data_IF_418641441410
#
_entry.id   IF_418641441410
#
_cell.length_a   1.000
_cell.length_b   1.000
_cell.length_c   1.000
_cell.angle_alpha   90.00
_cell.angle_beta   90.00
_cell.angle_gamma   90.00
#
_symmetry.space_group_name_H-M   'P 1'
#
loop_
_entity.id
_entity.type
_entity.pdbx_description
1 polymer ?
#
# COMPACT_ATOMS: atom_id res chain seq x y z
N UNK A 1 -18.93 7.92 -3.09
CA UNK A 1 -19.43 7.89 -1.70
C UNK A 1 -18.65 8.94 -0.85
N UNK A 2 -19.50 10.10 -0.25
CA UNK A 2 -18.50 10.91 0.48
C UNK A 2 -18.19 10.63 1.86
N UNK A 3 -16.75 10.62 2.55
CA UNK A 3 -17.18 10.06 3.91
C UNK A 3 -17.56 11.09 4.73
N UNK A 4 -18.10 11.11 6.01
CA UNK A 4 -17.82 11.77 6.84
C UNK A 4 -17.04 12.31 8.00
N UNK A 5 -16.13 11.35 8.10
CA UNK A 5 -14.78 11.83 8.31
C UNK A 5 -14.06 10.54 7.86
N UNK A 6 -12.52 11.34 7.63
CA UNK A 6 -11.43 10.76 6.93
C UNK A 6 -10.31 10.98 8.12
N UNK A 7 -9.55 9.62 8.31
CA UNK A 7 -8.34 9.48 8.74
C UNK A 7 -7.22 10.18 8.01
N UNK A 8 -6.40 10.41 7.98
CA UNK A 8 -4.99 11.52 7.54
C UNK A 8 -3.57 10.84 8.67
N UNK A 9 -2.90 10.03 7.57
CA UNK A 9 -1.40 9.88 8.56
C UNK A 9 -0.06 9.66 7.63
N UNK A 10 0.68 9.10 7.91
CA UNK A 10 2.15 8.85 6.84
C UNK A 10 2.57 9.69 6.56
N UNK A 11 2.32 9.64 4.96
CA UNK A 11 2.84 11.33 4.16
C UNK A 11 2.30 12.35 4.61
N UNK A 12 1.50 12.61 5.45
CA UNK A 12 0.86 13.87 6.00
C UNK A 12 1.59 14.45 6.71
N UNK A 13 2.34 14.02 7.88
CA UNK A 13 3.48 14.79 8.64
C UNK A 13 4.74 14.78 7.88
N UNK A 14 5.22 14.28 7.07
CA UNK A 14 6.52 14.40 5.90
C UNK A 14 7.78 13.13 6.75
N UNK A 15 7.10 11.90 6.79
CA UNK A 15 7.75 11.46 7.83
C UNK A 15 8.07 11.58 9.06
N UNK A 16 7.63 12.54 9.58
CA UNK A 16 7.52 12.79 11.32
C UNK A 16 5.69 12.35 11.72
N UNK A 17 6.37 12.48 12.88
CA UNK A 17 5.21 11.68 13.76
C UNK A 17 4.24 12.67 13.51
N UNK A 18 2.46 12.54 13.02
CA UNK A 18 1.42 12.86 12.57
C UNK A 18 0.76 12.05 11.81
N UNK A 19 -1.02 12.96 12.60
CA UNK A 19 -1.79 12.08 11.35
C UNK A 19 -2.96 13.79 11.69
N UNK A 20 -3.77 13.49 10.88
CA UNK A 20 -4.81 14.57 11.29
C UNK A 20 -6.72 13.81 10.72
N UNK A 21 -7.43 14.33 11.59
CA UNK A 21 -8.49 13.83 11.09
C UNK A 21 -9.29 14.94 10.22
N UNK A 22 -10.00 14.36 9.27
CA UNK A 22 -11.52 16.01 8.34
C UNK A 22 -12.47 15.21 8.46
N UNK A 23 -13.37 16.18 8.27
CA UNK A 23 -14.77 16.10 7.74
C UNK A 23 -15.40 16.67 7.73
N UNK A 24 -17.02 16.26 8.28
CA UNK A 24 -18.05 17.46 8.64
C UNK A 24 -18.10 18.44 9.41
N UNK A 25 -18.43 19.19 9.36
CA UNK A 25 -18.31 20.94 10.75
C UNK A 25 -18.81 20.15 11.85
N UNK A 26 -20.39 19.46 11.51
CA UNK A 26 -21.23 18.85 12.76
C UNK A 26 -20.73 18.13 13.66
N UNK A 27 -19.84 17.31 12.78
CA UNK A 27 -18.99 16.19 13.71
C UNK A 27 -17.81 16.59 14.21
N UNK A 28 -16.98 17.76 13.67
CA UNK A 28 -15.86 18.21 13.98
C UNK A 28 -15.47 19.09 15.11
N UNK A 29 -16.71 19.51 14.94
CA UNK A 29 -16.82 20.39 16.10
C UNK A 29 -17.45 19.53 17.64
N UNK A 30 -16.96 18.67 17.69
CA UNK A 30 -16.97 17.98 19.08
C UNK A 30 -16.10 18.13 19.42
N UNK A 31 -14.87 18.11 18.85
CA UNK A 31 -13.57 17.97 19.05
C UNK A 31 -12.86 19.53 20.09
N UNK A 32 -14.07 20.60 19.50
CA UNK A 32 -13.63 22.01 20.43
C UNK A 32 -13.68 22.05 22.07
N UNK A 33 -13.25 21.92 22.89
CA UNK A 33 -12.54 22.71 23.81
C UNK A 33 -13.79 23.62 24.84
N UNK A 34 -14.36 24.69 23.73
CA UNK A 34 -14.70 25.78 23.73
C UNK A 34 -16.19 26.19 24.33
N UNK A 35 -16.89 24.64 24.29
CA UNK A 35 -18.28 24.77 24.13
C UNK A 35 -19.00 24.23 25.70
N UNK A 36 -18.34 23.44 26.61
CA UNK A 36 -19.55 22.77 27.35
C UNK A 36 -20.32 21.74 26.93
N UNK A 37 -20.11 21.07 25.47
CA UNK A 37 -21.23 20.15 24.99
C UNK A 37 -20.81 19.05 25.40
N UNK A 38 -22.29 18.50 25.89
CA UNK A 38 -21.71 17.55 27.13
C UNK A 38 -20.85 15.84 26.06
N UNK A 39 -21.25 15.81 24.51
CA UNK A 39 -20.81 15.57 24.00
C UNK A 39 -19.05 15.78 23.34
N UNK A 40 -18.86 16.21 24.05
CA UNK A 40 -17.67 17.16 23.30
C UNK A 40 -16.56 15.80 23.59
N UNK A 41 -15.07 15.34 22.44
CA UNK A 41 -14.53 14.47 22.40
C UNK A 41 -13.21 15.29 22.79
N UNK A 42 -12.93 14.61 23.93
CA UNK A 42 -10.82 14.90 24.20
C UNK A 42 -10.11 14.31 23.11
N UNK A 43 -9.05 15.31 22.84
CA UNK A 43 -8.74 14.85 21.77
C UNK A 43 -6.92 15.37 22.29
N UNK A 44 -6.50 14.67 23.05
CA UNK A 44 -5.37 14.85 23.73
C UNK A 44 -4.37 14.03 22.76
N UNK A 45 -2.98 14.25 23.12
CA UNK A 45 -2.06 13.75 22.20
C UNK A 45 -0.75 14.51 22.19
N UNK A 46 0.44 13.41 22.57
CA UNK A 46 1.71 14.26 22.79
C UNK A 46 2.21 15.22 21.71
N UNK A 47 1.75 14.72 20.82
CA UNK A 47 2.80 15.31 18.79
C UNK A 47 1.59 16.32 18.39
N UNK A 48 0.23 16.38 19.27
CA UNK A 48 -0.26 17.85 18.68
C UNK A 48 -0.37 18.89 18.79
N UNK A 49 -0.10 19.54 17.58
CA UNK A 49 0.83 20.74 16.79
C UNK A 49 2.18 21.12 17.27
N UNK A 50 3.23 19.55 17.09
CA UNK A 50 3.87 19.66 17.19
C UNK A 50 4.92 20.40 15.88
N UNK A 51 5.66 21.65 16.00
CA UNK A 51 5.96 22.18 15.08
C UNK A 51 6.86 21.89 13.99
N UNK A 52 7.91 20.77 14.38
CA UNK A 52 9.02 19.66 13.64
C UNK A 52 7.86 18.84 12.45
N UNK A 53 6.85 18.26 12.78
CA UNK A 53 6.20 17.59 12.47
C UNK A 53 4.88 18.76 11.19
N UNK A 54 4.57 19.92 11.58
CA UNK A 54 3.68 20.73 11.26
C UNK A 54 5.12 20.85 9.74
N UNK A 55 5.69 21.84 9.58
CA UNK A 55 6.85 22.01 9.01
C UNK A 55 7.16 21.19 7.56
N UNK A 56 7.52 19.74 8.53
CA UNK A 56 7.48 18.87 7.21
C UNK A 56 6.40 18.09 6.33
N UNK A 57 5.09 18.02 6.91
CA UNK A 57 4.40 17.97 6.40
C UNK A 57 4.32 19.47 5.51
N UNK A 58 3.73 20.57 5.86
CA UNK A 58 4.13 21.62 4.86
C UNK A 58 5.02 21.02 3.54
N UNK A 59 5.99 20.84 3.70
CA UNK A 59 6.95 20.49 3.00
C UNK A 59 6.76 19.49 2.13
N UNK A 60 6.24 18.16 2.59
CA UNK A 60 5.67 17.35 1.42
C UNK A 60 4.38 17.41 1.15
N UNK A 61 3.43 18.23 1.74
CA UNK A 61 2.36 18.46 0.84
C UNK A 61 2.45 19.33 -0.52
N UNK A 62 3.32 20.26 -0.35
CA UNK A 62 3.65 21.20 -1.39
C UNK A 62 4.13 20.59 -2.52
N UNK A 63 4.94 19.36 -2.36
CA UNK A 63 5.59 18.79 -3.37
C UNK A 63 4.53 17.54 -3.35
N UNK A 64 3.38 16.95 -3.09
CA UNK A 64 2.43 16.45 -3.44
C UNK A 64 1.03 17.22 -4.17
N UNK A 65 0.94 18.35 -4.17
CA UNK A 65 0.28 19.47 -4.65
C UNK A 65 0.12 19.47 -6.55
N UNK A 66 0.87 19.44 -6.90
CA UNK A 66 0.46 18.70 -8.49
C UNK A 66 -0.31 17.71 -8.64
N UNK A 67 0.03 16.57 -7.95
CA UNK A 67 -0.48 15.45 -8.06
C UNK A 67 0.96 14.39 -9.36
N UNK A 68 1.72 15.21 -9.31
CA UNK A 68 2.91 14.64 -10.44
C UNK A 68 3.33 13.40 -9.37
N UNK A 69 3.93 13.23 -8.25
CA UNK A 69 4.16 12.71 -7.66
C UNK A 69 3.39 10.99 -7.40
N UNK A 70 2.63 11.27 -7.32
CA UNK A 70 1.25 10.28 -7.20
C UNK A 70 1.12 9.55 -8.50
N UNK A 71 0.61 10.48 -9.55
CA UNK A 71 0.47 9.29 -10.83
C UNK A 71 2.27 9.44 -11.54
N UNK A 72 3.43 9.45 -11.04
CA UNK A 72 4.60 8.91 -11.49
C UNK A 72 4.27 7.47 -10.88
N UNK A 73 4.13 7.28 -8.92
CA UNK A 73 4.06 6.41 -8.30
C UNK A 73 3.14 5.12 -9.30
N UNK A 74 1.78 5.54 -9.44
CA UNK A 74 0.56 5.32 -9.55
C UNK A 74 0.57 4.19 -10.98
N UNK A 75 1.80 5.53 -12.29
CA UNK A 75 2.17 4.61 -13.30
C UNK A 75 3.65 3.44 -13.07
N UNK A 76 3.88 3.78 -12.25
CA UNK A 76 5.35 2.52 -11.94
C UNK A 76 4.64 1.20 -11.38
N UNK A 77 2.90 1.33 -10.78
CA UNK A 77 2.93 0.38 -9.76
C UNK A 77 1.89 -0.52 -10.55
N UNK A 78 0.89 0.19 -11.81
CA UNK A 78 0.63 -0.38 -12.87
C UNK A 78 1.83 -1.46 -13.49
N UNK A 79 3.07 -0.57 -14.23
CA UNK A 79 4.05 -1.70 -14.93
C UNK A 79 4.31 -2.32 -14.29
N UNK A 80 4.29 -2.63 -12.98
CA UNK A 80 5.38 -3.66 -11.66
C UNK A 80 3.75 -4.38 -11.53
N UNK A 81 2.76 -4.40 -11.62
CA UNK A 81 1.19 -5.19 -11.72
C UNK A 81 1.32 -6.13 -13.01
N UNK A 82 1.57 -5.43 -14.01
CA UNK A 82 1.38 -6.25 -15.33
C UNK A 82 2.65 -7.16 -15.60
N UNK A 83 3.90 -6.67 -14.99
CA UNK A 83 5.48 -7.21 -15.46
C UNK A 83 5.01 -8.62 -14.42
N UNK A 84 4.76 -8.68 -12.89
CA UNK A 84 4.82 -9.55 -12.06
C UNK A 84 3.66 -10.99 -12.74
N UNK A 85 2.22 -10.04 -13.07
CA UNK A 85 1.23 -11.44 -13.56
C UNK A 85 1.95 -12.03 -15.12
N UNK A 86 2.28 -10.71 -15.82
CA UNK A 86 3.27 -11.44 -16.89
C UNK A 86 4.34 -12.70 -16.75
N UNK A 87 5.05 -12.90 -15.32
CA UNK A 87 5.80 -13.64 -15.22
C UNK A 87 5.41 -15.35 -14.31
N UNK A 88 4.01 -14.83 -13.93
CA UNK A 88 3.34 -15.87 -13.41
C UNK A 88 2.44 -16.61 -14.94
N UNK A 89 2.03 -15.81 -15.76
CA UNK A 89 1.11 -16.52 -16.87
C UNK A 89 2.66 -17.57 -17.58
N UNK A 90 3.76 -16.87 -18.25
CA UNK A 90 4.62 -17.52 -18.34
C UNK A 90 4.98 -18.63 -17.43
N UNK A 91 5.29 -18.49 -16.55
CA UNK A 91 5.79 -19.62 -15.44
C UNK A 91 4.25 -20.91 -15.73
N UNK A 92 3.46 -20.66 -16.41
CA UNK A 92 2.13 -21.29 -16.25
C UNK A 92 1.36 -22.06 -14.82
N UNK A 93 1.98 -20.24 -13.83
CA UNK A 93 0.92 -20.84 -12.69
C UNK A 93 0.33 -19.62 -12.37
N UNK A 94 -1.16 -20.26 -11.70
CA UNK A 94 -2.23 -19.21 -11.75
C UNK A 94 -2.14 -18.32 -11.01
N UNK A 95 -2.77 -16.97 -10.83
CA UNK A 95 -2.23 -16.10 -10.12
C UNK A 95 -2.25 -14.66 -10.84
N UNK A 96 -2.11 -13.67 -10.26
CA UNK A 96 -1.93 -12.29 -10.85
C UNK A 96 -1.87 -11.22 -10.16
N UNK A 97 -1.02 -10.11 -10.24
CA UNK A 97 -0.67 -8.75 -9.41
C UNK A 97 -1.86 -7.52 -9.55
N UNK A 98 -2.51 -7.17 -8.69
CA UNK A 98 -3.87 -6.41 -8.46
C UNK A 98 -3.50 -5.09 -7.57
N UNK A 99 -4.39 -4.44 -7.69
CA UNK A 99 -4.62 -2.76 -6.83
C UNK A 99 -4.53 -1.90 -7.38
N UNK A 100 -4.63 -0.96 -7.10
CA UNK A 100 -5.07 0.69 -7.75
C UNK A 100 -3.78 1.61 -7.19
N UNK A 101 -4.16 2.65 -7.77
CA UNK A 101 -2.98 3.63 -7.86
C UNK A 101 -1.60 3.23 -7.44
N UNK A 102 -0.80 3.62 -6.61
CA UNK A 102 0.65 2.72 -6.10
C UNK A 102 0.80 2.01 -5.78
N UNK A 103 -0.65 0.80 -5.17
CA UNK A 103 -0.35 -0.08 -4.14
C UNK A 103 -0.19 -1.60 -5.43
N UNK A 104 0.16 -2.88 -5.09
CA UNK A 104 0.22 -3.88 -5.58
C UNK A 104 0.16 -4.92 -4.45
N UNK A 105 -1.05 -5.44 -5.14
CA UNK A 105 -1.14 -6.95 -3.89
C UNK A 105 -0.53 -8.24 -5.10
N UNK A 106 -0.07 -9.32 -4.82
CA UNK A 106 0.24 -10.26 -5.53
C UNK A 106 -0.61 -11.65 -5.04
N UNK A 107 -1.30 -12.27 -5.79
CA UNK A 107 -2.26 -13.48 -5.72
C UNK A 107 -1.47 -14.63 -6.77
N UNK A 108 -1.47 -15.67 -5.74
CA UNK A 108 -0.91 -16.83 -6.53
C UNK A 108 -2.16 -17.69 -6.52
N UNK A 109 -2.47 -18.23 -7.16
CA UNK A 109 -4.00 -19.05 -6.55
C UNK A 109 -4.95 -18.56 -7.74
N UNK A 110 -5.82 -18.81 -7.52
CA UNK A 110 -7.46 -18.65 -8.25
C UNK A 110 -8.26 -18.10 -7.53
N UNK A 111 -8.87 -16.71 -7.75
CA UNK A 111 -9.50 -16.01 -7.10
C UNK A 111 -10.73 -15.48 -7.83
N UNK A 112 -10.34 -16.07 -8.99
CA UNK A 112 -11.29 -15.22 -10.86
C UNK A 112 -10.53 -13.42 -10.39
N UNK A 113 -11.52 -12.88 -10.50
CA UNK A 113 -11.22 -11.12 -10.05
C UNK A 113 -11.25 -10.72 -8.98
N UNK A 114 -9.76 -10.49 -8.54
CA UNK A 114 -9.52 -10.42 -6.69
C UNK A 114 -10.16 -9.10 -6.96
N UNK A 115 -10.18 -8.04 -7.66
CA UNK A 115 -10.76 -6.40 -7.68
C UNK A 115 -12.35 -6.64 -7.34
N UNK A 116 -13.40 -7.66 -7.48
CA UNK A 116 -14.39 -7.97 -6.93
C UNK A 116 -14.99 -8.81 -6.08
N UNK A 117 -13.66 -9.78 -5.58
CA UNK A 117 -13.52 -10.84 -4.78
C UNK A 117 -14.04 -10.08 -3.04
N UNK A 118 -14.99 -10.84 -2.31
CA UNK A 118 -14.99 -10.70 -0.71
C UNK A 118 -13.53 -11.22 -0.25
N UNK A 119 -13.11 -10.29 0.68
CA UNK A 119 -12.16 -10.64 1.63
C UNK A 119 -11.67 -12.27 2.01
N UNK A 120 -13.15 -12.93 2.03
CA UNK A 120 -12.60 -14.08 2.49
C UNK A 120 -12.39 -15.13 1.48
N UNK A 121 -13.43 -14.45 -0.14
CA UNK A 121 -12.39 -15.31 -0.77
C UNK A 121 -10.90 -15.18 -1.04
N UNK A 122 -10.73 -14.07 -1.20
CA UNK A 122 -9.41 -13.25 -1.51
C UNK A 122 -7.85 -14.24 -0.05
N UNK A 123 -8.87 -14.40 1.29
CA UNK A 123 -8.22 -15.13 2.03
C UNK A 123 -7.80 -16.66 1.54
N UNK A 124 -9.24 -17.59 0.97
CA UNK A 124 -9.44 -18.75 0.56
C UNK A 124 -8.09 -19.07 -0.50
N UNK A 125 -8.03 -18.46 -1.45
CA UNK A 125 -7.48 -18.03 -2.56
C UNK A 125 -6.12 -18.03 -2.47
N UNK A 126 -5.72 -17.26 -1.40
CA UNK A 126 -4.59 -16.47 -1.20
C UNK A 126 -3.34 -17.37 -0.63
N UNK A 127 -2.36 -17.36 -0.97
CA UNK A 127 -1.23 -17.63 -0.61
C UNK A 127 -1.16 -18.52 0.67
N UNK A 128 -0.82 -19.72 0.91
CA UNK A 128 -0.52 -20.02 2.41
C UNK A 128 0.56 -19.54 2.77
N UNK A 129 0.89 -19.75 4.41
CA UNK A 129 1.73 -18.82 5.15
C UNK A 129 3.35 -19.37 4.76
N UNK A 130 3.30 -21.06 4.11
CA UNK A 130 4.18 -21.34 3.76
C UNK A 130 4.90 -20.88 2.45
N UNK A 131 4.18 -21.15 1.54
CA UNK A 131 3.85 -20.62 0.29
C UNK A 131 4.39 -18.59 0.24
N UNK A 132 3.84 -18.03 1.12
CA UNK A 132 4.62 -16.92 1.65
C UNK A 132 5.43 -16.21 1.98
N UNK A 133 6.23 -17.29 3.34
CA UNK A 133 7.50 -17.37 3.42
C UNK A 133 8.38 -17.50 2.42
N UNK A 134 8.13 -18.54 1.65
CA UNK A 134 9.33 -18.80 0.79
C UNK A 134 9.69 -17.84 -0.41
N UNK A 135 7.93 -17.21 -1.15
CA UNK A 135 8.00 -16.08 -1.76
C UNK A 135 9.62 -14.99 -0.97
N UNK A 136 9.08 -14.55 0.08
CA UNK A 136 9.70 -13.66 0.62
C UNK A 136 10.93 -13.79 1.17
N UNK A 137 11.38 -14.48 1.38
CA UNK A 137 12.75 -15.51 1.08
C UNK A 137 13.52 -15.36 -0.02
N UNK A 138 12.73 -15.52 -0.78
CA UNK A 138 13.38 -15.79 -2.12
C UNK A 138 13.64 -14.16 -3.18
N UNK A 139 12.44 -13.25 -2.70
CA UNK A 139 12.50 -11.93 -3.08
C UNK A 139 13.64 -11.27 -2.40
N UNK A 140 13.80 -11.69 -0.93
CA UNK A 140 14.96 -10.79 -0.08
C UNK A 140 15.93 -11.00 -0.50
N UNK A 141 16.34 -12.05 -0.97
CA UNK A 141 18.10 -13.01 -1.50
C UNK A 141 18.25 -12.35 -3.11
N UNK A 142 16.96 -11.83 -3.94
CA UNK A 142 17.23 -11.02 -5.10
C UNK A 142 16.98 -9.65 -4.82
N UNK A 143 17.36 -9.56 -3.47
CA UNK A 143 17.68 -7.78 -2.88
C UNK A 143 16.33 -6.66 -3.18
N UNK A 144 15.20 -7.63 -2.97
CA UNK A 144 13.38 -6.86 -3.18
C UNK A 144 12.76 -7.72 -1.92
N UNK A 145 13.04 -6.74 -0.75
CA UNK A 145 11.81 -6.30 0.27
C UNK A 145 10.44 -6.72 0.20
N UNK A 146 9.47 -7.58 0.04
CA UNK A 146 7.66 -7.38 -0.02
C UNK A 146 7.59 -7.51 1.26
N UNK A 147 5.89 -6.43 0.96
CA UNK A 147 5.27 -6.78 2.45
C UNK A 147 3.60 -7.77 2.34
N UNK A 148 4.45 -8.77 2.69
CA UNK A 148 3.17 -10.10 2.96
C UNK A 148 2.67 -10.50 1.54
N UNK A 149 3.54 -10.39 0.16
CA UNK A 149 3.26 -10.49 -1.29
C UNK A 149 2.33 -8.82 -1.48
N UNK A 150 2.69 -8.16 -0.76
CA UNK A 150 2.25 -6.48 -1.21
C UNK A 150 3.17 -5.47 -1.10
N UNK A 151 2.92 -4.41 -1.51
CA UNK A 151 3.88 -3.00 -1.30
C UNK A 151 3.35 -2.11 -1.58
N UNK A 152 4.05 -0.63 -1.63
CA UNK A 152 3.71 0.40 -2.47
C UNK A 152 5.13 1.09 -3.38
N UNK A 153 4.47 1.80 -4.00
CA UNK A 153 5.81 2.66 -5.35
C UNK A 153 5.37 3.99 -4.67
N UNK A 154 6.59 4.39 -4.81
CA UNK A 154 6.41 6.50 -4.37
C UNK A 154 7.24 6.85 -5.70
N UNK A 155 7.55 8.03 -5.27
CA UNK A 155 7.77 8.70 -6.51
C UNK A 155 9.53 8.70 -6.85
N UNK A 156 10.05 8.02 -5.22
CA UNK A 156 11.88 7.98 -5.85
C UNK A 156 12.30 6.70 -6.03
N UNK A 157 11.18 5.44 -6.58
CA UNK A 157 11.26 4.57 -7.44
C UNK A 157 11.14 4.85 -8.67
N UNK A 158 11.80 4.58 -9.55
CA UNK A 158 12.26 4.38 -11.16
C UNK A 158 11.66 3.19 -11.96
N UNK A 159 12.03 3.49 -13.16
CA UNK A 159 11.63 1.97 -13.86
C UNK A 159 12.67 1.15 -13.88
N UNK A 160 13.98 0.88 -13.56
CA UNK A 160 14.87 0.08 -13.03
C UNK A 160 14.49 -0.67 -11.79
N UNK A 161 13.62 -0.06 -10.85
CA UNK A 161 13.48 -0.77 -9.75
C UNK A 161 12.22 -1.13 -9.98
N UNK A 162 11.58 -1.21 -10.96
CA UNK A 162 10.53 -1.93 -11.32
C UNK A 162 10.64 -3.38 -11.64
N UNK A 163 11.80 -2.85 -13.26
CA UNK A 163 12.11 -4.44 -14.00
C UNK A 163 13.04 -5.18 -12.79
N UNK A 164 13.81 -4.82 -12.19
CA UNK A 164 14.93 -5.14 -11.18
C UNK A 164 13.35 -6.45 -10.05
N UNK A 165 12.14 -5.74 -9.48
CA UNK A 165 11.40 -6.46 -8.83
C UNK A 165 11.18 -7.72 -9.90
N UNK A 166 10.62 -7.32 -10.73
CA UNK A 166 9.99 -7.87 -12.46
C UNK A 166 10.77 -9.55 -12.74
N UNK A 167 12.11 -9.09 -12.16
CA UNK A 167 12.91 -9.86 -12.69
C UNK A 167 13.69 -11.03 -11.77
N UNK A 168 13.57 -10.44 -10.68
CA UNK A 168 13.62 -10.75 -8.98
C UNK A 168 12.15 -11.72 -8.62
N UNK A 169 11.14 -11.66 -8.86
CA UNK A 169 9.96 -12.36 -8.61
C UNK A 169 10.39 -13.85 -9.68
N UNK A 170 10.89 -12.93 -11.02
CA UNK A 170 10.62 -14.77 -12.04
C UNK A 170 11.84 -15.37 -11.38
N UNK A 171 13.11 -14.63 -11.32
CA UNK A 171 14.12 -15.83 -10.24
C UNK A 171 13.57 -16.72 -9.42
N UNK A 172 12.97 -16.03 -8.17
CA UNK A 172 12.03 -16.36 -6.98
C UNK A 172 10.98 -17.84 -7.60
N UNK A 173 10.51 -18.09 -8.58
CA UNK A 173 9.36 -18.24 -8.90
C UNK A 173 10.03 -19.44 -9.36
N UNK A 174 10.81 -19.23 -10.19
CA UNK A 174 11.67 -20.34 -10.96
C UNK A 174 12.50 -21.40 -9.69
N UNK A 175 12.73 -20.88 -8.34
CA UNK A 175 13.15 -21.59 -7.55
C UNK A 175 12.02 -22.31 -6.20
N UNK A 176 10.56 -21.67 -6.43
CA UNK A 176 9.92 -22.46 -5.73
C UNK A 176 9.85 -23.94 -5.76
N UNK A 177 9.49 -24.59 -4.35
CA UNK A 177 9.19 -25.55 -4.80
C UNK A 177 7.69 -25.88 -5.66
N UNK A 178 7.92 -26.88 -6.70
CA UNK A 178 6.20 -27.16 -7.07
C UNK A 178 4.94 -27.20 -6.44
N UNK A 179 5.41 -28.08 -5.13
CA UNK A 179 4.30 -28.76 -3.65
C UNK A 179 3.84 -27.51 -3.38
N UNK A 180 4.29 -25.90 -3.47
CA UNK A 180 3.62 -24.84 -3.22
C UNK A 180 3.33 -24.27 -3.39
N UNK A 181 3.13 -24.67 -5.15
CA UNK A 181 2.37 -24.00 -6.58
C UNK A 181 0.96 -24.71 -6.42
N UNK A 182 0.15 -23.80 -6.60
CA UNK A 182 -1.13 -24.51 -6.83
C UNK A 182 -1.39 -25.37 -8.21
#
# INVERSE_FOLDING_TARGET
MTPDLTALGKILAGGMPGGAVAGRADLMGHLSRDGGDPRGVGHPGTHNAHPVSAAAGIAALRQCRSGEPQEHAAGLAAALRSGLTSVLAEAGVPGRAYGESSTFHLLIGDAGEPEQAGMQSLKAAGMGPELTAELHHGMLLEGVQLFHGSGFLSAAHTKHDVERTVAAFAATLARLPAVLLP
#
